data_IF_843970804118
#
_entry.id   IF_843970804118
#
_cell.length_a   1.000
_cell.length_b   1.000
_cell.length_c   1.000
_cell.angle_alpha   90.00
_cell.angle_beta   90.00
_cell.angle_gamma   90.00
#
_symmetry.space_group_name_H-M   'P 1'
#
loop_
_entity.id
_entity.type
_entity.pdbx_description
1 polymer ?
#
# COMPACT_ATOMS: atom_id res chain seq x y z
N UNK A 1 30.60 -12.23 3.78
CA UNK A 1 31.46 -11.18 4.11
C UNK A 1 30.75 -11.25 4.85
N UNK A 2 31.12 -10.01 6.34
CA UNK A 2 30.37 -9.88 7.14
C UNK A 2 29.65 -8.68 6.54
N UNK A 3 28.08 -8.49 7.02
CA UNK A 3 27.98 -6.70 6.90
C UNK A 3 28.38 -5.74 7.66
N UNK A 4 29.59 -5.26 7.03
CA UNK A 4 30.42 -4.15 8.13
C UNK A 4 29.26 -3.07 8.93
N UNK A 5 28.93 -2.66 7.33
CA UNK A 5 27.83 -1.67 7.90
C UNK A 5 26.35 -2.35 7.13
N UNK A 6 25.11 -1.79 7.95
CA UNK A 6 23.83 -2.01 6.89
C UNK A 6 23.69 -0.56 6.63
N UNK A 7 23.44 -0.38 5.27
CA UNK A 7 22.72 0.96 4.48
C UNK A 7 21.34 1.12 4.36
N UNK A 8 20.50 1.50 5.20
CA UNK A 8 19.09 1.99 5.00
C UNK A 8 18.80 3.01 4.71
N UNK A 9 17.83 3.16 3.30
CA UNK A 9 17.17 4.54 2.52
C UNK A 9 16.19 4.65 3.53
N UNK A 10 16.55 6.11 4.24
CA UNK A 10 15.25 6.53 4.59
C UNK A 10 14.75 7.60 4.10
N UNK A 11 13.36 8.37 4.08
CA UNK A 11 12.59 9.55 3.51
C UNK A 11 13.54 10.40 4.11
N UNK A 12 14.08 11.86 3.57
CA UNK A 12 14.90 13.03 3.81
C UNK A 12 13.87 13.28 4.69
N UNK A 13 12.61 13.25 4.53
CA UNK A 13 11.42 14.39 5.62
C UNK A 13 10.18 13.41 5.74
N UNK A 14 8.77 13.41 6.55
CA UNK A 14 8.24 12.71 6.26
C UNK A 14 7.01 13.97 7.55
N UNK A 15 5.89 14.30 6.02
CA UNK A 15 5.31 15.48 6.81
C UNK A 15 3.86 15.29 7.08
N UNK A 16 3.03 15.11 7.91
CA UNK A 16 1.52 14.92 7.94
C UNK A 16 0.44 15.82 8.60
N UNK A 17 0.15 16.54 7.25
CA UNK A 17 -0.16 17.95 7.88
C UNK A 17 -1.25 18.48 7.13
N UNK A 18 -2.59 19.62 7.74
CA UNK A 18 -2.86 20.26 6.71
C UNK A 18 -2.51 21.20 5.38
N UNK A 19 -2.53 21.41 4.26
CA UNK A 19 -1.99 22.02 3.59
C UNK A 19 -0.80 22.48 3.22
N UNK A 20 -0.38 21.11 3.28
CA UNK A 20 0.88 20.36 2.68
C UNK A 20 1.22 20.70 1.51
N UNK A 21 -0.17 20.60 0.36
CA UNK A 21 -0.05 20.72 -1.03
C UNK A 21 0.45 22.10 -1.14
N UNK A 22 -0.84 23.34 -0.67
CA UNK A 22 0.09 24.47 -0.94
C UNK A 22 0.84 25.13 -0.42
N UNK A 23 1.65 24.17 0.53
CA UNK A 23 3.53 24.75 0.59
C UNK A 23 4.33 23.85 -0.02
N UNK A 24 4.11 22.70 -1.27
CA UNK A 24 5.03 22.14 -1.87
C UNK A 24 6.23 23.10 -1.94
N UNK A 25 6.21 24.50 -2.64
CA UNK A 25 7.65 24.87 -2.96
C UNK A 25 8.49 25.43 -1.67
N UNK A 26 8.38 25.00 -0.38
CA UNK A 26 9.30 24.92 0.51
C UNK A 26 9.81 24.02 0.28
N UNK A 27 9.53 22.69 -0.01
CA UNK A 27 10.12 21.71 0.05
C UNK A 27 11.25 21.28 -1.18
N UNK A 28 10.68 22.47 -2.17
CA UNK A 28 11.04 22.18 -3.74
C UNK A 28 12.19 22.99 -3.31
N UNK A 29 12.40 24.06 -2.62
CA UNK A 29 13.58 25.09 -2.45
C UNK A 29 14.71 24.35 -1.90
N UNK A 30 14.48 23.06 -0.75
CA UNK A 30 15.29 22.51 -0.16
C UNK A 30 16.47 22.08 -1.18
N UNK A 31 17.61 22.50 -1.09
CA UNK A 31 18.88 22.03 -1.68
C UNK A 31 19.61 20.12 -1.37
N UNK A 32 18.68 19.53 -0.68
CA UNK A 32 18.66 18.65 -0.58
C UNK A 32 17.69 17.15 -1.52
N UNK A 33 16.79 17.97 -1.78
CA UNK A 33 15.57 17.74 -2.51
C UNK A 33 15.81 18.29 -4.38
N UNK A 34 16.18 19.64 -4.33
CA UNK A 34 16.75 19.82 -5.77
C UNK A 34 17.94 20.73 -5.58
N UNK A 35 18.23 20.83 -6.82
CA UNK A 35 19.90 21.83 -6.68
C UNK A 35 19.75 22.82 -7.45
N UNK A 36 19.30 22.73 -8.56
CA UNK A 36 18.99 23.57 -9.60
C UNK A 36 17.63 24.91 -9.69
N UNK A 37 16.69 23.58 -9.24
CA UNK A 37 15.26 24.24 -9.46
C UNK A 37 14.45 23.15 -10.30
N UNK A 38 15.26 22.53 -11.16
CA UNK A 38 14.27 21.96 -12.43
C UNK A 38 13.96 20.69 -11.55
N UNK A 39 12.16 20.88 -11.20
CA UNK A 39 11.42 19.83 -10.47
C UNK A 39 10.24 19.53 -11.62
N UNK A 40 9.33 18.20 -11.91
CA UNK A 40 8.64 18.17 -12.37
C UNK A 40 7.52 17.74 -11.50
N UNK A 41 6.61 17.86 -11.66
CA UNK A 41 5.57 18.02 -10.66
C UNK A 41 3.57 16.62 -11.51
N UNK A 42 4.41 16.00 -11.30
CA UNK A 42 3.12 14.84 -11.62
C UNK A 42 1.84 14.60 -10.92
N UNK A 43 0.69 15.29 -11.55
CA UNK A 43 -0.93 15.15 -10.92
C UNK A 43 -1.63 14.60 -11.67
N UNK A 44 -2.93 14.00 -10.59
CA UNK A 44 -3.71 12.84 -11.08
C UNK A 44 -4.93 13.41 -11.85
N UNK A 45 -5.80 12.81 -12.98
CA UNK A 45 -6.81 13.44 -13.48
C UNK A 45 -8.11 13.71 -13.00
N UNK A 46 -8.33 13.66 -11.73
CA UNK A 46 -9.30 14.15 -10.83
C UNK A 46 -9.20 15.72 -10.00
N UNK A 47 -7.56 15.74 -9.81
CA UNK A 47 -7.86 16.99 -8.63
C UNK A 47 -6.34 17.86 -8.98
N UNK A 48 -5.90 17.91 -10.25
CA UNK A 48 -4.60 18.43 -10.91
C UNK A 48 -4.99 19.78 -11.07
N UNK A 49 -6.18 20.13 -11.33
CA UNK A 49 -6.54 21.83 -11.98
C UNK A 49 -6.62 22.53 -10.25
N UNK A 50 -6.71 21.62 -9.30
CA UNK A 50 -7.10 22.63 -8.07
C UNK A 50 -5.70 22.58 -7.31
N UNK A 51 -4.96 21.47 -7.96
CA UNK A 51 -3.75 21.41 -7.30
C UNK A 51 -2.75 22.35 -7.74
N UNK A 52 -2.47 21.91 -9.19
CA UNK A 52 -2.02 23.57 -9.83
C UNK A 52 -2.46 24.84 -9.63
N UNK A 53 -3.70 24.79 -9.61
CA UNK A 53 -3.78 26.10 -9.07
C UNK A 53 -3.13 26.75 -7.69
N UNK A 54 -3.51 25.72 -6.75
CA UNK A 54 -2.65 25.82 -4.84
C UNK A 54 -1.04 25.75 -4.75
N UNK A 55 -0.32 25.41 -5.57
CA UNK A 55 1.22 25.33 -6.08
C UNK A 55 1.70 26.24 -6.96
N UNK A 56 0.77 27.09 -8.01
CA UNK A 56 1.75 27.80 -8.73
C UNK A 56 2.02 29.09 -8.28
N UNK A 57 1.70 29.74 -7.06
CA UNK A 57 2.58 30.59 -6.09
C UNK A 57 3.94 30.33 -5.77
N UNK A 58 3.66 29.23 -5.09
CA UNK A 58 4.99 28.45 -4.93
C UNK A 58 6.37 27.72 -5.47
N UNK A 59 5.67 27.56 -7.16
CA UNK A 59 5.83 26.03 -7.74
C UNK A 59 7.37 26.77 -8.58
N UNK A 60 7.50 28.18 -8.55
CA UNK A 60 8.71 28.97 -9.28
C UNK A 60 8.75 27.85 -10.71
N UNK A 61 9.77 27.23 -11.46
CA UNK A 61 9.87 27.15 -12.81
C UNK A 61 9.75 25.60 -12.56
N UNK A 62 9.18 24.88 -12.10
CA UNK A 62 8.60 23.30 -11.75
C UNK A 62 7.61 23.26 -13.23
N UNK A 63 7.92 22.27 -13.75
CA UNK A 63 6.74 21.64 -15.28
C UNK A 63 5.61 20.64 -14.83
N UNK A 64 4.33 21.32 -14.83
CA UNK A 64 3.07 20.36 -14.27
C UNK A 64 2.98 19.58 -15.42
N UNK A 65 2.85 17.88 -15.64
CA UNK A 65 2.64 16.78 -15.87
C UNK A 65 1.59 16.14 -15.73
N UNK A 66 0.30 15.73 -16.44
CA UNK A 66 -0.93 15.07 -16.17
C UNK A 66 -0.66 13.46 -16.43
N UNK A 67 -0.59 12.84 -15.41
CA UNK A 67 -1.03 11.36 -15.09
C UNK A 67 -2.12 10.46 -15.57
N UNK A 68 -2.75 10.27 -15.95
CA UNK A 68 -3.94 10.09 -17.30
C UNK A 68 -4.42 9.04 -15.90
N UNK A 69 -3.84 7.99 -15.88
CA UNK A 69 -4.05 6.19 -15.24
C UNK A 69 -3.16 6.21 -14.44
N UNK A 70 -3.53 4.64 -13.59
CA UNK A 70 -2.52 3.98 -12.58
C UNK A 70 -2.60 2.92 -13.45
N UNK A 71 -1.95 3.10 -15.21
CA UNK A 71 -1.10 1.60 -15.92
C UNK A 71 -0.01 2.00 -16.12
N UNK A 72 0.77 1.04 -16.54
CA UNK A 72 2.41 0.95 -16.99
C UNK A 72 2.59 1.83 -18.18
N UNK A 73 1.29 1.86 -19.15
CA UNK A 73 1.36 3.08 -20.84
C UNK A 73 1.42 4.15 -20.09
N UNK A 74 0.78 4.86 -18.81
CA UNK A 74 1.14 6.30 -18.50
C UNK A 74 2.02 6.30 -17.52
N UNK A 75 2.69 5.33 -17.13
CA UNK A 75 3.86 5.96 -16.39
C UNK A 75 5.19 5.68 -17.20
N UNK A 76 4.96 4.85 -18.55
CA UNK A 76 5.91 4.72 -19.15
C UNK A 76 6.14 6.24 -20.34
N UNK A 77 5.11 7.08 -20.47
CA UNK A 77 4.89 7.95 -20.97
C UNK A 77 5.36 9.10 -20.40
N UNK A 78 5.19 9.33 -18.95
CA UNK A 78 5.71 10.19 -17.75
C UNK A 78 7.33 9.94 -17.64
N UNK A 79 7.59 8.69 -17.86
CA UNK A 79 9.30 8.60 -17.74
C UNK A 79 9.89 8.92 -18.84
N UNK A 80 9.24 8.81 -19.79
CA UNK A 80 9.87 9.45 -21.35
C UNK A 80 10.08 10.89 -21.32
N UNK A 81 8.72 11.40 -20.82
CA UNK A 81 8.91 13.06 -20.35
C UNK A 81 9.56 13.38 -19.71
N UNK A 82 10.15 13.16 -18.37
CA UNK A 82 10.47 13.53 -17.40
C UNK A 82 12.26 12.93 -18.18
N UNK A 83 12.72 12.47 -18.98
CA UNK A 83 14.12 12.23 -19.34
C UNK A 83 14.41 13.06 -20.39
N UNK A 84 13.38 13.66 -20.77
CA UNK A 84 13.88 14.47 -21.97
C UNK A 84 13.89 16.14 -20.75
N UNK A 85 13.06 16.28 -20.31
CA UNK A 85 13.38 17.47 -19.60
C UNK A 85 14.57 17.60 -18.53
N UNK A 86 15.32 16.96 -17.97
CA UNK A 86 16.60 16.62 -17.50
C UNK A 86 16.16 17.17 -15.91
N UNK A 87 15.03 16.97 -15.52
CA UNK A 87 14.44 17.14 -14.08
C UNK A 87 15.29 16.32 -13.09
N UNK A 88 16.00 17.21 -11.82
CA UNK A 88 16.47 16.46 -10.85
C UNK A 88 15.33 15.60 -10.00
N UNK A 89 14.45 15.97 -10.02
CA UNK A 89 12.98 14.98 -8.71
C UNK A 89 12.23 15.35 -9.60
N UNK A 90 10.89 14.39 -9.36
CA UNK A 90 9.62 14.24 -10.00
C UNK A 90 8.67 14.63 -8.16
N UNK A 91 7.84 15.24 -8.07
CA UNK A 91 6.78 15.55 -7.33
C UNK A 91 5.56 14.30 -8.04
N UNK A 92 5.37 13.33 -7.16
CA UNK A 92 3.44 12.86 -7.56
C UNK A 92 3.02 13.29 -6.31
N UNK A 93 1.93 14.48 -6.85
CA UNK A 93 0.43 14.55 -6.21
C UNK A 93 -0.49 13.82 -6.64
N UNK A 94 -1.10 13.37 -5.58
CA UNK A 94 -2.36 12.37 -5.89
C UNK A 94 -2.53 11.18 -4.74
N UNK A 95 -3.57 10.47 -5.28
CA UNK A 95 -4.12 9.21 -4.76
C UNK A 95 -3.36 8.25 -5.22
N UNK A 96 -2.89 6.82 -4.65
CA UNK A 96 -2.21 5.75 -4.81
C UNK A 96 -1.53 5.74 -6.22
N UNK A 97 -3.17 5.87 -7.12
CA UNK A 97 -2.52 5.07 -8.62
C UNK A 97 -1.52 6.18 -9.35
N UNK A 98 -1.98 7.83 -8.72
CA UNK A 98 -0.64 8.38 -9.51
C UNK A 98 0.51 8.55 -8.60
N UNK A 99 0.22 8.26 -7.38
CA UNK A 99 1.47 7.68 -6.86
C UNK A 99 2.64 6.61 -7.45
N UNK A 100 1.99 5.29 -7.59
CA UNK A 100 2.15 4.63 -8.34
C UNK A 100 3.03 4.55 -9.66
N UNK A 101 2.04 5.09 -10.41
CA UNK A 101 2.61 5.48 -12.08
C UNK A 101 4.00 6.87 -11.83
N UNK A 102 3.64 7.63 -11.00
CA UNK A 102 4.92 8.66 -10.62
C UNK A 102 6.28 8.20 -10.30
N UNK A 103 6.22 7.07 -9.62
CA UNK A 103 7.04 6.12 -8.85
C UNK A 103 7.86 5.53 -9.60
N UNK A 104 7.26 5.17 -10.52
CA UNK A 104 7.54 3.84 -11.58
C UNK A 104 8.21 5.00 -12.87
N UNK A 105 7.65 5.86 -12.56
CA UNK A 105 8.04 6.70 -14.14
C UNK A 105 9.42 7.48 -13.74
N UNK A 106 9.56 7.77 -12.31
CA UNK A 106 10.66 8.41 -11.27
C UNK A 106 12.02 7.13 -12.13
N UNK A 107 12.04 5.71 -11.67
CA UNK A 107 12.22 4.27 -11.58
C UNK A 107 13.28 4.46 -13.17
N UNK A 108 12.34 4.79 -14.01
CA UNK A 108 12.77 4.79 -15.10
C UNK A 108 13.38 6.12 -15.97
N UNK A 109 12.96 6.62 -15.20
CA UNK A 109 14.01 8.08 -15.56
C UNK A 109 15.20 8.36 -14.82
N UNK A 110 15.60 7.54 -13.87
CA UNK A 110 16.38 7.53 -13.10
C UNK A 110 16.66 8.80 -12.07
N UNK A 111 15.38 9.33 -11.58
CA UNK A 111 15.53 10.66 -10.66
C UNK A 111 14.96 10.06 -9.58
N UNK A 112 15.08 10.88 -8.01
CA UNK A 112 13.88 10.94 -7.39
C UNK A 112 12.55 11.13 -7.21
N UNK A 113 12.26 10.54 -5.97
CA UNK A 113 10.58 10.85 -6.62
C UNK A 113 10.11 11.71 -4.94
N UNK A 114 9.34 12.84 -4.63
CA UNK A 114 8.57 12.63 -3.91
C UNK A 114 7.30 12.64 -4.15
N UNK A 115 6.70 12.02 -2.66
CA UNK A 115 5.37 11.30 -2.68
C UNK A 115 4.42 12.44 -2.07
N UNK A 116 3.25 13.29 -2.64
CA UNK A 116 2.80 14.07 -1.96
C UNK A 116 0.76 13.28 -1.86
N UNK A 117 0.82 12.68 -0.81
CA UNK A 117 -0.61 11.74 -0.89
C UNK A 117 -1.50 12.53 -0.45
N UNK A 118 -2.61 12.83 -1.27
CA UNK A 118 -3.97 12.96 -1.01
C UNK A 118 -5.02 12.27 -0.65
N UNK A 119 -4.98 11.06 -0.66
CA UNK A 119 -5.76 9.90 -0.01
C UNK A 119 -4.99 9.13 1.17
N UNK A 120 -5.74 7.91 1.31
CA UNK A 120 -4.61 6.93 2.81
C UNK A 120 -5.07 5.42 2.49
N UNK A 121 -4.81 5.03 1.38
CA UNK A 121 -5.63 3.85 0.35
C UNK A 121 -5.02 2.76 1.14
N UNK A 122 -3.29 2.82 0.81
CA UNK A 122 -2.49 1.57 0.89
C UNK A 122 -0.91 2.42 1.17
N UNK A 123 0.22 1.37 1.51
CA UNK A 123 0.92 1.81 1.93
C UNK A 123 2.29 1.87 0.88
N UNK A 124 1.67 2.40 -0.89
CA UNK A 124 2.20 2.45 -2.00
C UNK A 124 2.56 4.17 -1.72
N UNK A 125 2.00 4.96 -0.74
CA UNK A 125 2.70 5.95 -0.60
C UNK A 125 4.18 6.39 0.02
N UNK A 126 4.82 4.59 0.43
CA UNK A 126 5.97 5.00 0.86
C UNK A 126 6.67 3.45 0.06
N UNK A 127 5.97 2.68 -0.03
CA UNK A 127 6.72 1.16 -0.25
C UNK A 127 7.54 1.11 -1.61
N UNK A 128 8.27 0.29 -1.76
CA UNK A 128 9.39 0.14 -2.54
C UNK A 128 8.79 -0.48 -4.05
N UNK A 129 7.42 -0.22 -3.59
CA UNK A 129 6.84 -0.97 -4.70
C UNK A 129 5.65 -0.90 -5.68
N UNK A 130 5.44 -0.37 -6.78
CA UNK A 130 4.27 0.45 -7.69
C UNK A 130 3.16 -0.71 -7.93
N UNK A 131 1.70 -0.24 -7.75
CA UNK A 131 0.88 -1.31 -7.91
C UNK A 131 0.27 -0.64 -9.40
N UNK A 132 0.10 -1.27 -10.64
CA UNK A 132 -0.03 -0.71 -11.98
C UNK A 132 -0.89 -1.75 -13.08
N UNK A 133 -1.45 -1.38 -13.67
CA UNK A 133 -2.63 -2.17 -14.54
C UNK A 133 -1.57 -2.22 -15.92
N UNK A 134 -1.72 -3.61 -16.72
CA UNK A 134 -0.73 -3.58 -17.69
C UNK A 134 -2.22 -4.59 -18.69
N UNK A 135 -1.57 -4.81 -19.82
CA UNK A 135 -2.29 -5.85 -20.92
C UNK A 135 -2.64 -6.94 -20.11
N UNK A 136 -1.77 -7.54 -18.96
CA UNK A 136 -2.61 -9.21 -18.64
C UNK A 136 -3.06 -8.46 -17.32
N UNK A 137 -3.22 -7.35 -17.22
CA UNK A 137 -4.13 -7.65 -15.63
C UNK A 137 -3.23 -6.44 -14.33
N UNK A 138 -3.65 -6.36 -13.33
CA UNK A 138 -2.68 -5.63 -12.11
C UNK A 138 -1.27 -6.75 -11.77
N UNK A 139 -0.52 -5.54 -11.55
CA UNK A 139 0.65 -6.07 -11.65
C UNK A 139 1.69 -4.96 -10.09
N UNK A 140 2.32 -6.12 -9.42
CA UNK A 140 3.33 -5.18 -8.52
C UNK A 140 4.53 -5.36 -9.19
N UNK A 141 5.14 -3.90 -9.09
CA UNK A 141 6.89 -3.66 -9.82
C UNK A 141 7.84 -3.20 -8.75
N UNK A 142 8.95 -4.00 -8.70
CA UNK A 142 9.84 -3.27 -7.76
C UNK A 142 10.62 -1.44 -8.27
N UNK A 143 10.66 -0.36 -7.22
CA UNK A 143 10.79 0.47 -7.64
C UNK A 143 11.51 1.32 -6.29
N UNK A 144 12.08 2.20 -6.75
CA UNK A 144 12.43 2.85 -4.87
C UNK A 144 11.83 3.45 -4.49
N UNK A 145 11.74 3.77 -2.85
CA UNK A 145 10.88 4.57 -2.07
C UNK A 145 11.36 6.18 -2.37
N UNK A 146 10.14 6.87 -2.42
CA UNK A 146 10.24 8.45 -2.29
C UNK A 146 11.36 8.54 -1.13
N UNK A 147 11.91 9.68 -1.98
CA UNK A 147 12.76 10.28 -1.16
C UNK A 147 12.29 11.09 0.28
N UNK A 148 11.05 11.84 -0.26
CA UNK A 148 10.23 12.55 1.01
C UNK A 148 8.75 12.11 0.57
N UNK A 149 8.17 12.52 1.78
CA UNK A 149 6.54 11.70 1.97
C UNK A 149 5.96 13.17 2.58
N UNK A 150 5.09 13.75 1.86
CA UNK A 150 3.48 14.40 2.79
C UNK A 150 2.44 14.05 2.33
N UNK A 151 1.75 13.95 3.29
CA UNK A 151 0.55 13.49 3.37
C UNK A 151 -0.44 15.10 3.75
N UNK A 152 -1.28 15.83 3.10
CA UNK A 152 -2.04 16.43 3.04
C UNK A 152 -3.34 16.26 3.54
N UNK A 153 -3.75 16.66 4.85
CA UNK A 153 -4.82 16.45 5.52
C UNK A 153 -5.98 17.11 4.88
N UNK A 154 -5.94 18.17 4.14
CA UNK A 154 -6.69 18.80 3.56
C UNK A 154 -7.94 17.99 2.41
N UNK A 155 -6.85 17.66 1.83
CA UNK A 155 -7.15 16.54 0.75
C UNK A 155 -7.72 15.14 1.20
N UNK A 156 -7.12 14.88 2.46
CA UNK A 156 -7.55 13.33 2.93
C UNK A 156 -8.71 13.54 3.10
N UNK A 157 -9.49 14.53 3.84
CA UNK A 157 -10.51 14.74 4.44
C UNK A 157 -11.75 14.98 2.94
N UNK A 158 -11.00 15.39 2.09
CA UNK A 158 -12.06 15.83 1.32
C UNK A 158 -12.26 14.18 0.33
N UNK A 159 -11.02 13.38 0.69
CA UNK A 159 -11.21 12.17 -0.32
C UNK A 159 -12.80 11.26 0.02
N UNK A 160 -12.56 10.32 -0.73
CA UNK A 160 -13.58 9.15 -0.27
C UNK A 160 -13.45 8.42 0.43
N UNK A 161 -13.88 8.45 1.63
CA UNK A 161 -14.14 7.86 3.14
C UNK A 161 -13.97 6.49 2.86
N UNK A 162 -14.30 5.84 2.43
CA UNK A 162 -14.09 4.14 1.43
C UNK A 162 -12.33 4.06 1.19
N UNK A 163 -11.42 4.69 0.63
CA UNK A 163 -10.15 5.04 0.55
C UNK A 163 -9.72 5.43 1.68
N UNK A 164 -9.97 6.16 2.93
CA UNK A 164 -9.06 6.44 3.82
C UNK A 164 -9.55 4.95 5.54
N UNK A 165 -10.70 4.06 4.98
CA UNK A 165 -11.09 2.82 5.11
C UNK A 165 -10.15 2.09 5.00
N UNK A 166 -10.09 1.68 3.32
CA UNK A 166 -8.97 0.57 2.99
C UNK A 166 -7.32 0.96 3.73
N UNK A 167 -6.77 2.17 3.73
CA UNK A 167 -6.08 1.98 4.17
C UNK A 167 -5.84 1.24 6.01
N UNK A 168 -6.94 1.18 6.45
CA UNK A 168 -6.95 0.66 8.08
C UNK A 168 -6.82 -1.20 7.45
N UNK A 169 -7.52 -1.59 6.24
CA UNK A 169 -7.61 -3.01 6.32
C UNK A 169 -5.83 -3.25 5.88
N UNK A 170 -5.75 -2.78 4.87
CA UNK A 170 -3.68 -2.95 4.91
C UNK A 170 -3.27 -2.65 5.75
N UNK A 171 -3.14 -1.75 6.53
CA UNK A 171 -2.22 -2.10 7.87
C UNK A 171 -2.24 -2.96 8.69
N UNK A 172 -3.48 -2.65 8.86
CA UNK A 172 -4.00 -4.59 9.97
C UNK A 172 -3.36 -6.07 9.46
N UNK A 173 -3.49 -5.59 8.20
CA UNK A 173 -3.00 -6.86 7.13
C UNK A 173 -1.74 -7.43 7.59
N UNK A 174 -0.62 -6.57 7.76
CA UNK A 174 0.71 -6.78 8.83
C UNK A 174 0.75 -7.80 9.53
N UNK A 175 -0.48 -7.87 10.45
CA UNK A 175 0.18 -9.12 11.47
C UNK A 175 0.13 -9.88 10.80
N UNK A 176 -1.15 -10.60 9.91
CA UNK A 176 -1.09 -12.13 8.96
C UNK A 176 0.42 -12.37 8.46
N UNK A 177 0.60 -10.98 7.23
CA UNK A 177 2.35 -11.40 7.02
C UNK A 177 3.36 -11.57 7.38
N UNK A 178 3.33 -10.92 9.12
CA UNK A 178 4.41 -11.47 9.85
C UNK A 178 4.16 -13.03 10.30
N UNK A 179 3.15 -13.14 10.63
CA UNK A 179 3.06 -14.41 11.03
C UNK A 179 3.19 -15.34 9.95
N UNK A 180 2.73 -14.80 8.77
CA UNK A 180 3.23 -16.05 7.40
C UNK A 180 4.70 -16.01 7.85
N UNK A 181 5.58 -15.04 7.98
CA UNK A 181 6.93 -14.53 7.74
C UNK A 181 7.12 -15.89 8.85
N UNK A 182 7.22 -15.63 9.73
CA UNK A 182 7.69 -16.41 11.25
C UNK A 182 7.17 -18.13 10.75
N UNK A 183 6.20 -18.07 10.35
CA UNK A 183 5.69 -19.27 9.46
C UNK A 183 6.90 -19.91 8.87
N UNK A 184 7.13 -19.22 7.99
CA UNK A 184 8.22 -19.39 6.66
C UNK A 184 9.94 -19.86 7.68
N UNK A 185 10.10 -18.93 8.12
CA UNK A 185 11.24 -19.31 9.18
C UNK A 185 11.05 -20.54 9.92
N UNK A 186 9.89 -20.59 10.52
CA UNK A 186 9.68 -22.06 11.39
C UNK A 186 10.27 -23.39 10.35
N UNK A 187 9.32 -23.45 9.31
CA UNK A 187 9.03 -24.68 8.51
C UNK A 187 10.33 -24.47 7.31
N UNK A 188 11.13 -23.74 6.74
CA UNK A 188 11.81 -23.14 5.93
C UNK A 188 13.07 -22.60 6.42
N UNK A 189 13.25 -22.27 7.28
CA UNK A 189 14.50 -21.60 7.83
C UNK A 189 14.76 -20.29 7.35
N UNK A 190 13.60 -19.77 6.69
CA UNK A 190 13.65 -18.23 5.86
C UNK A 190 14.04 -17.34 6.98
N UNK A 191 15.02 -16.27 6.44
CA UNK A 191 15.06 -15.28 7.12
C UNK A 191 14.41 -13.96 7.68
N UNK A 192 14.56 -14.02 9.15
CA UNK A 192 13.83 -13.20 9.52
C UNK A 192 14.75 -11.65 9.72
N UNK A 193 14.30 -10.44 9.33
CA UNK A 193 14.79 -9.15 10.04
C UNK A 193 13.56 -8.53 10.87
N UNK A 194 14.16 -9.13 12.28
CA UNK A 194 13.71 -8.48 13.42
C UNK A 194 13.45 -6.63 13.50
N UNK A 195 13.78 -5.70 12.80
CA UNK A 195 13.56 -4.53 12.87
C UNK A 195 11.99 -4.16 11.46
N UNK A 196 12.18 -4.76 10.73
CA UNK A 196 11.22 -4.73 9.59
C UNK A 196 9.96 -5.33 10.13
N UNK A 197 10.06 -6.23 11.05
CA UNK A 197 9.28 -6.90 11.79
C UNK A 197 8.88 -6.21 12.68
N UNK A 198 8.97 -5.20 13.87
CA UNK A 198 9.08 -4.73 14.91
C UNK A 198 7.85 -3.17 14.05
N UNK A 199 8.69 -2.74 13.15
CA UNK A 199 8.15 -1.66 12.43
C UNK A 199 6.62 -1.91 11.45
N UNK A 200 6.67 -2.63 10.84
CA UNK A 200 5.03 -3.64 10.67
C UNK A 200 4.54 -3.62 11.63
N UNK A 201 4.98 -4.66 12.59
CA UNK A 201 3.71 -4.90 13.80
C UNK A 201 3.45 -3.55 14.59
N UNK A 202 4.49 -2.88 14.94
CA UNK A 202 3.93 -0.98 15.23
C UNK A 202 2.98 -0.49 14.89
N UNK A 203 2.95 -0.66 13.12
CA UNK A 203 2.09 0.60 12.44
C UNK A 203 0.53 -0.38 12.76
N UNK A 204 0.33 -1.72 12.33
CA UNK A 204 -0.77 -2.36 12.83
C UNK A 204 -1.32 -2.31 14.28
N UNK A 205 -0.39 -2.43 15.31
CA UNK A 205 -0.88 -2.06 16.90
C UNK A 205 -1.28 -0.96 17.01
N UNK A 206 -0.70 -0.06 16.34
CA UNK A 206 -1.58 1.49 16.49
C UNK A 206 -2.69 1.56 15.78
N UNK A 207 -3.47 0.66 15.42
CA UNK A 207 -4.60 1.18 14.42
C UNK A 207 -5.97 0.42 14.86
N UNK A 208 -5.15 -1.42 15.21
CA UNK A 208 -6.26 -2.43 15.29
C UNK A 208 -7.11 -2.30 16.39
N UNK A 209 -6.47 -1.46 17.85
CA UNK A 209 -7.43 -1.25 19.06
C UNK A 209 -8.14 0.52 18.48
N UNK A 210 -7.99 0.87 17.98
CA UNK A 210 -8.11 2.48 18.18
C UNK A 210 -9.53 2.69 17.89
N UNK A 211 -10.59 3.57 17.91
CA UNK A 211 -12.09 4.01 18.00
C UNK A 211 -12.37 5.63 18.19
N UNK A 212 -11.15 6.39 17.94
CA UNK A 212 -11.44 7.79 17.31
C UNK A 212 -11.96 7.65 15.53
N UNK A 213 -12.31 8.55 15.37
CA UNK A 213 -13.35 8.91 14.14
C UNK A 213 -12.13 9.00 13.15
N UNK A 214 -12.68 8.24 12.30
CA UNK A 214 -11.47 8.30 10.57
C UNK A 214 -11.41 9.67 10.32
N UNK A 215 -12.66 10.63 10.42
CA UNK A 215 -12.49 11.74 10.15
C UNK A 215 -12.38 13.13 11.12
N UNK A 216 -10.91 12.58 12.16
CA UNK A 216 -10.15 13.11 12.70
C UNK A 216 -8.88 13.05 12.60
N UNK A 217 -8.20 14.15 12.66
CA UNK A 217 -7.00 14.56 12.31
C UNK A 217 -6.04 13.88 12.99
N UNK A 218 -6.22 13.44 14.30
CA UNK A 218 -5.62 12.80 15.03
C UNK A 218 -5.38 10.90 14.36
N UNK A 219 -6.54 10.52 14.28
CA UNK A 219 -6.76 9.25 13.09
C UNK A 219 -6.16 9.58 12.03
N UNK A 220 -5.93 10.02 11.16
CA UNK A 220 -5.81 10.26 9.76
C UNK A 220 -4.20 10.37 10.02
N UNK A 221 -3.37 11.03 10.98
CA UNK A 221 -1.74 11.35 11.10
C UNK A 221 -1.79 9.52 11.63
N UNK A 222 -2.04 9.42 12.66
CA UNK A 222 -1.52 7.34 12.59
C UNK A 222 -1.82 6.58 11.34
N UNK A 223 -2.81 6.83 10.81
CA UNK A 223 -3.11 6.37 9.81
C UNK A 223 -1.75 6.05 8.25
N UNK A 224 -1.29 7.76 8.64
CA UNK A 224 -0.79 7.92 7.71
C UNK A 224 0.32 7.56 7.84
N UNK A 225 0.78 7.79 9.00
CA UNK A 225 2.39 7.56 9.90
C UNK A 225 2.32 5.71 10.04
N UNK A 226 1.38 5.01 10.04
CA UNK A 226 1.31 3.16 9.83
C UNK A 226 1.29 2.92 8.55
N UNK A 227 0.72 3.91 7.27
CA UNK A 227 0.88 3.36 6.14
C UNK A 227 2.74 3.50 5.97
N UNK A 228 2.81 4.74 6.09
CA UNK A 228 4.52 5.13 6.12
C UNK A 228 5.68 3.73 6.84
N UNK A 229 5.20 3.54 7.63
CA UNK A 229 5.63 2.71 8.56
C UNK A 229 5.87 1.34 7.91
N UNK A 230 4.78 1.23 7.40
CA UNK A 230 4.40 -0.10 6.76
C UNK A 230 5.23 -0.35 5.48
N UNK A 231 5.52 0.61 5.01
CA UNK A 231 6.10 0.42 3.56
C UNK A 231 8.22 0.80 4.36
N UNK A 232 8.14 1.55 4.64
CA UNK A 232 9.57 1.62 5.27
C UNK A 232 10.19 -0.10 5.23
N UNK A 233 9.04 -0.73 6.05
CA UNK A 233 9.43 -2.28 6.91
C UNK A 233 9.65 -3.05 5.67
N UNK A 234 9.38 -2.66 4.79
CA UNK A 234 9.23 -3.59 3.09
C UNK A 234 11.10 -3.30 3.06
N UNK A 235 11.16 -1.70 2.75
CA UNK A 235 12.37 -1.53 2.46
C UNK A 235 13.64 -2.03 3.22
N UNK A 236 13.17 -2.06 4.45
CA UNK A 236 14.38 -2.92 5.89
C UNK A 236 14.51 -4.29 5.09
N UNK A 237 12.88 -5.05 5.12
CA UNK A 237 13.01 -6.45 4.67
C UNK A 237 13.88 -6.48 3.61
N UNK A 238 14.12 -5.44 2.28
CA UNK A 238 14.32 -6.09 1.00
C UNK A 238 13.20 -6.62 0.58
N UNK A 239 12.41 -6.77 0.69
CA UNK A 239 10.81 -7.76 0.19
C UNK A 239 9.67 -7.21 1.02
N UNK A 240 8.75 -7.30 0.06
CA UNK A 240 7.25 -7.13 0.50
C UNK A 240 6.78 -8.64 1.93
N UNK A 241 7.69 -9.08 2.33
CA UNK A 241 7.30 -10.15 3.27
C UNK A 241 6.82 -9.07 4.79
N UNK A 242 7.23 -7.91 5.17
CA UNK A 242 6.63 -7.85 6.53
C UNK A 242 5.20 -7.00 6.35
N UNK A 243 4.85 -7.09 5.27
CA UNK A 243 3.71 -6.49 4.96
C UNK A 243 2.60 -7.07 4.29
N UNK A 244 3.07 -8.48 3.56
CA UNK A 244 2.32 -8.85 2.17
C UNK A 244 2.82 -10.52 2.85
N UNK A 245 1.91 -11.22 2.98
CA UNK A 245 1.64 -12.77 3.02
C UNK A 245 0.48 -13.53 2.35
N UNK A 246 0.18 -14.23 2.90
CA UNK A 246 -1.00 -15.10 2.40
C UNK A 246 -2.47 -14.38 2.29
N UNK A 247 -3.35 -13.21 2.94
CA UNK A 247 -3.72 -12.02 2.77
C UNK A 247 -3.64 -11.34 1.18
N UNK A 248 -1.88 -10.98 1.19
CA UNK A 248 -1.99 -10.25 -0.30
C UNK A 248 -2.18 -11.72 -1.25
N UNK A 249 -1.28 -12.45 -1.15
CA UNK A 249 -1.51 -13.92 -1.83
C UNK A 249 -3.39 -13.56 -2.49
N UNK A 250 -4.57 -13.51 -1.17
CA UNK A 250 -5.86 -14.07 -1.61
C UNK A 250 -6.10 -12.55 -2.63
N UNK A 251 -5.36 -11.41 -2.00
CA UNK A 251 -5.93 -9.95 -3.02
C UNK A 251 -5.72 -10.11 -4.17
N UNK A 252 -4.21 -10.61 -4.56
CA UNK A 252 -3.81 -10.55 -5.94
C UNK A 252 -4.63 -11.84 -6.72
N UNK A 253 -4.84 -12.84 -6.04
CA UNK A 253 -6.08 -14.12 -6.72
C UNK A 253 -7.52 -12.97 -7.15
N UNK A 254 -8.18 -12.49 -6.49
CA UNK A 254 -8.98 -11.65 -6.25
C UNK A 254 -9.00 -10.62 -7.86
N UNK A 255 -7.76 -9.96 -7.71
CA UNK A 255 -7.51 -9.10 -8.62
C UNK A 255 -7.29 -9.49 -10.11
N UNK A 256 -6.54 -10.59 -10.31
CA UNK A 256 -6.64 -11.75 -11.16
C UNK A 256 -8.02 -12.52 -11.95
N UNK A 257 -8.92 -12.90 -10.97
CA UNK A 257 -9.81 -13.66 -11.74
C UNK A 257 -11.17 -12.98 -11.65
N UNK A 258 -11.31 -11.64 -10.31
CA UNK A 258 -12.61 -10.74 -10.48
C UNK A 258 -12.08 -9.47 -10.73
N UNK A 259 -11.53 -8.75 -11.58
CA UNK A 259 -10.57 -7.61 -11.54
C UNK A 259 -12.06 -6.40 -11.43
N UNK A 260 -11.85 -5.84 -10.66
CA UNK A 260 -12.47 -4.66 -10.17
C UNK A 260 -13.47 -4.39 -8.89
N UNK A 261 -13.42 -5.71 -8.62
CA UNK A 261 -14.06 -6.22 -7.05
C UNK A 261 -14.09 -4.83 -6.14
N UNK A 262 -13.08 -4.61 -5.53
CA UNK A 262 -13.04 -4.02 -4.30
C UNK A 262 -11.57 -3.15 -4.48
N UNK A 263 -11.19 -2.53 -3.52
CA UNK A 263 -9.84 -1.90 -3.63
C UNK A 263 -9.05 -2.38 -2.50
N UNK A 264 -7.65 -1.95 -2.75
CA UNK A 264 -6.65 -2.62 -2.07
C UNK A 264 -6.87 -3.26 -1.18
N UNK A 265 -6.73 -1.96 -0.05
CA UNK A 265 -6.96 -2.31 1.46
C UNK A 265 -7.98 -3.10 1.75
N UNK A 266 -9.11 -2.76 1.65
CA UNK A 266 -10.24 -3.67 1.31
C UNK A 266 -10.35 -5.42 1.39
N UNK A 267 -9.89 -5.42 0.04
CA UNK A 267 -9.29 -6.95 -0.06
C UNK A 267 -7.72 -7.87 0.95
N UNK A 268 -6.96 -6.79 1.38
CA UNK A 268 -6.11 -7.14 2.17
C UNK A 268 -6.43 -7.54 3.56
N UNK A 269 -7.26 -6.90 4.02
CA UNK A 269 -8.19 -6.61 4.91
C UNK A 269 -8.59 -8.27 5.59
N UNK A 270 -9.57 -8.48 4.36
CA UNK A 270 -10.36 -9.71 3.96
C UNK A 270 -9.35 -10.86 4.20
N UNK A 271 -8.70 -10.87 3.55
CA UNK A 271 -7.32 -11.43 3.46
C UNK A 271 -6.34 -12.14 4.51
N UNK A 272 -6.02 -11.41 5.60
CA UNK A 272 -5.90 -10.85 6.13
C UNK A 272 -6.84 -11.90 8.10
N UNK A 273 -7.74 -11.47 8.01
CA UNK A 273 -8.82 -11.70 8.66
C UNK A 273 -9.51 -13.95 8.19
N UNK A 274 -9.75 -13.99 6.93
CA UNK A 274 -9.30 -15.15 7.09
C UNK A 274 -8.08 -16.33 7.11
N UNK A 275 -6.87 -15.73 6.87
CA UNK A 275 -5.53 -16.35 7.17
C UNK A 275 -5.18 -16.67 8.89
N UNK A 276 -5.55 -15.54 9.34
CA UNK A 276 -5.77 -15.92 10.71
C UNK A 276 -6.89 -16.58 11.23
N UNK A 277 -8.30 -16.89 10.54
CA UNK A 277 -8.94 -17.58 11.21
C UNK A 277 -8.20 -19.15 10.72
N UNK A 278 -8.07 -19.40 9.32
CA UNK A 278 -6.63 -20.67 9.01
C UNK A 278 -6.32 -21.04 10.13
N UNK A 279 -5.37 -20.20 10.90
CA UNK A 279 -4.58 -20.40 11.87
C UNK A 279 -4.79 -20.72 13.40
N UNK A 280 -6.55 -20.91 13.69
CA UNK A 280 -7.21 -21.10 14.02
C UNK A 280 -6.98 -20.21 15.53
N UNK A 281 -6.36 -18.95 15.85
CA UNK A 281 -5.99 -17.93 16.28
C UNK A 281 -7.38 -16.77 16.62
N UNK A 282 -7.88 -17.63 17.77
CA UNK A 282 -9.95 -16.81 17.48
C UNK A 282 -9.15 -16.06 18.17
N UNK A 283 -8.47 -15.29 19.12
CA UNK A 283 -8.28 -14.18 19.81
C UNK A 283 -7.86 -13.30 18.75
N UNK A 284 -6.91 -13.51 17.83
CA UNK A 284 -6.47 -12.52 16.69
C UNK A 284 -7.47 -12.47 15.50
N UNK A 285 -7.82 -13.29 15.10
CA UNK A 285 -8.97 -13.24 14.00
C UNK A 285 -10.02 -12.67 14.92
N UNK A 286 -10.36 -12.14 15.90
CA UNK A 286 -11.36 -11.51 16.84
C UNK A 286 -11.30 -10.10 16.74
N UNK A 287 -9.52 -10.00 16.44
CA UNK A 287 -9.76 -8.50 16.74
C UNK A 287 -9.73 -8.08 15.56
N UNK A 288 -8.62 -8.49 14.70
CA UNK A 288 -9.05 -8.33 13.20
C UNK A 288 -10.49 -7.70 12.59
N UNK A 289 -11.50 -8.94 12.68
CA UNK A 289 -12.68 -8.42 12.32
C UNK A 289 -13.62 -7.61 13.04
N UNK A 290 -13.01 -7.68 14.27
CA UNK A 290 -13.58 -5.98 15.30
C UNK A 290 -13.15 -4.92 14.90
N UNK A 291 -11.78 -4.79 14.54
CA UNK A 291 -11.11 -3.85 13.69
C UNK A 291 -11.98 -3.32 12.81
N UNK A 292 -12.47 -4.15 11.57
CA UNK A 292 -12.88 -4.27 10.15
C UNK A 292 -14.17 -3.67 10.22
N UNK A 293 -14.76 -4.36 11.13
CA UNK A 293 -16.41 -3.74 11.18
C UNK A 293 -16.64 -2.42 11.58
N UNK A 294 -15.58 -2.12 12.94
CA UNK A 294 -15.46 -0.34 13.15
C UNK A 294 -15.29 0.23 12.40
N UNK A 295 -14.18 -0.45 11.18
CA UNK A 295 -14.37 0.72 10.36
C UNK A 295 -14.93 0.77 8.88
N UNK A 296 -16.00 0.21 8.97
CA UNK A 296 -16.97 -0.25 8.04
C UNK A 296 -16.43 -0.82 6.38
N UNK A 297 -15.18 -2.33 7.24
CA UNK A 297 -14.22 -2.31 6.21
C UNK A 297 -15.51 -3.93 5.95
N UNK A 298 -14.98 -4.60 4.84
CA UNK A 298 -15.97 -5.91 4.59
C UNK A 298 -14.96 -7.11 4.86
N UNK A 299 -15.95 -8.28 5.74
CA UNK A 299 -14.83 -9.30 6.38
C UNK A 299 -15.20 -10.36 5.69
N UNK A 300 -16.41 -10.82 4.85
CA UNK A 300 -17.07 -12.10 4.30
C UNK A 300 -16.93 -11.91 2.46
N UNK A 301 -17.18 -12.72 1.57
CA UNK A 301 -17.10 -12.41 0.58
C UNK A 301 -18.16 -11.75 -0.58
N UNK A 302 -18.78 -12.01 0.30
CA UNK A 302 -20.39 -11.67 0.31
C UNK A 302 -20.45 -10.20 0.36
N UNK A 303 -19.40 -9.57 1.46
CA UNK A 303 -19.28 -7.60 1.33
C UNK A 303 -18.76 -7.18 0.28
N UNK A 304 -18.01 -7.54 -0.40
CA UNK A 304 -17.48 -7.40 -2.09
C UNK A 304 -17.86 -7.97 -2.81
N UNK A 305 -18.96 -9.00 -2.82
CA UNK A 305 -20.06 -9.40 -3.74
C UNK A 305 -19.55 -10.51 -4.60
N UNK A 306 -18.58 -11.08 -3.86
CA UNK A 306 -17.89 -12.75 -4.16
C UNK A 306 -18.94 -13.84 -3.44
N UNK A 307 -19.17 -15.04 -3.92
CA UNK A 307 -19.78 -15.80 -3.46
C UNK A 307 -18.80 -16.61 -2.39
N UNK A 308 -19.14 -17.22 -1.56
CA UNK A 308 -18.28 -18.52 -1.15
C UNK A 308 -17.60 -19.75 -1.99
N UNK A 309 -18.27 -19.44 -3.02
CA UNK A 309 -17.27 -20.46 -4.06
C UNK A 309 -16.63 -20.01 -5.39
N UNK A 310 -16.38 -18.73 -5.06
CA UNK A 310 -16.15 -17.76 -5.91
C UNK A 310 -14.98 -17.60 -5.04
N UNK A 311 -15.12 -17.31 -3.55
CA UNK A 311 -13.65 -16.80 -2.94
C UNK A 311 -13.06 -18.07 -2.59
N UNK A 312 -13.77 -19.58 -2.44
CA UNK A 312 -12.85 -20.75 -2.77
C UNK A 312 -11.68 -20.76 -3.92
N UNK A 313 -12.19 -20.61 -4.93
CA UNK A 313 -11.61 -20.07 -5.96
C UNK A 313 -10.33 -19.36 -6.05
N UNK A 314 -10.51 -18.19 -5.30
CA UNK A 314 -10.03 -17.47 -5.33
C UNK A 314 -8.73 -17.73 -4.16
N UNK A 315 -8.97 -18.66 -3.21
CA UNK A 315 -8.02 -19.26 -2.22
C UNK A 315 -7.18 -20.24 -2.59
N UNK A 316 -7.72 -20.77 -3.64
CA UNK A 316 -6.92 -21.83 -4.45
C UNK A 316 -5.94 -21.36 -5.32
N UNK A 317 -6.43 -20.18 -6.32
CA UNK A 317 -5.52 -19.72 -7.07
C UNK A 317 -4.10 -19.18 -6.00
N UNK A 318 -5.00 -18.03 -4.94
CA UNK A 318 -3.79 -17.71 -4.07
C UNK A 318 -2.20 -18.09 -3.93
N UNK A 319 -1.84 -19.27 -3.54
CA UNK A 319 -0.49 -19.37 -3.51
C UNK A 319 0.41 -19.36 -4.92
N UNK A 320 -0.57 -19.65 -6.26
CA UNK A 320 0.23 -19.38 -7.63
C UNK A 320 0.64 -17.92 -8.00
N UNK A 321 0.12 -17.27 -7.08
CA UNK A 321 0.26 -15.79 -7.01
C UNK A 321 1.47 -14.85 -6.86
N UNK A 322 2.55 -15.72 -6.13
CA UNK A 322 3.84 -15.28 -5.10
C UNK A 322 4.63 -16.57 -5.52
N UNK A 323 4.38 -17.31 -6.57
CA UNK A 323 5.40 -17.98 -6.78
C UNK A 323 7.38 -18.12 -5.73
N UNK A 324 7.19 -19.26 -4.76
CA UNK A 324 8.32 -18.92 -3.62
C UNK A 324 7.89 -18.40 -2.64
N UNK A 325 6.80 -17.86 -2.49
CA UNK A 325 6.46 -17.59 -0.98
C UNK A 325 5.70 -18.38 -0.05
N UNK A 326 5.94 -18.73 1.27
CA UNK A 326 5.39 -19.84 2.13
C UNK A 326 4.51 -19.28 3.01
N UNK A 327 2.94 -19.43 3.59
CA UNK A 327 2.27 -18.95 4.20
C UNK A 327 1.46 -19.52 5.04
N UNK A 328 0.09 -19.51 5.16
CA UNK A 328 -0.70 -20.30 6.19
C UNK A 328 -1.30 -21.09 4.61
N UNK A 329 -1.02 -20.88 3.80
CA UNK A 329 -2.06 -21.27 2.34
C UNK A 329 -1.30 -22.55 2.05
N UNK A 330 0.03 -22.58 1.79
CA UNK A 330 1.24 -23.28 1.39
C UNK A 330 1.54 -24.22 2.14
N UNK A 331 1.52 -24.02 3.49
CA UNK A 331 1.52 -24.77 5.09
C UNK A 331 0.07 -26.01 5.14
N UNK A 332 -0.67 -25.46 4.94
CA UNK A 332 -1.82 -26.32 5.23
C UNK A 332 -1.99 -27.07 3.61
N UNK A 333 -2.20 -26.66 2.84
CA UNK A 333 -1.89 -27.21 1.14
C UNK A 333 -3.19 -28.73 1.48
N UNK A 334 -3.95 -26.93 1.19
CA UNK A 334 -5.07 -27.60 1.40
C UNK A 334 -6.14 -28.37 -0.16
N UNK A 335 -7.09 -29.22 0.09
CA UNK A 335 -7.43 -29.71 -1.89
C UNK A 335 -8.69 -28.54 -1.78
N UNK A 336 -9.04 -29.24 -2.84
CA UNK A 336 -10.47 -28.03 -2.96
C UNK A 336 -12.04 -27.99 -2.80
N UNK A 337 -11.61 -29.51 -1.84
CA UNK A 337 -13.09 -29.93 -0.91
C UNK A 337 -12.94 -29.36 0.07
N UNK A 338 -11.51 -29.17 1.26
CA UNK A 338 -10.80 -28.74 2.13
C UNK A 338 -11.26 -27.01 2.47
N UNK A 339 -10.59 -26.26 1.17
CA UNK A 339 -10.86 -25.41 0.70
C UNK A 339 -12.26 -24.65 0.91
N UNK A 340 -13.38 -25.07 0.70
CA UNK A 340 -14.68 -24.87 0.12
C UNK A 340 -15.52 -25.41 1.64
N UNK A 341 -14.97 -26.19 2.26
CA UNK A 341 -15.40 -26.77 3.77
C UNK A 341 -14.80 -25.24 5.12
N UNK A 342 -13.43 -24.81 4.49
CA UNK A 342 -13.10 -23.75 5.41
C UNK A 342 -13.50 -22.38 5.08
N UNK A 343 -13.87 -22.33 4.12
CA UNK A 343 -14.12 -20.83 3.32
C UNK A 343 -16.02 -20.77 4.01
N UNK A 344 -16.71 -21.64 3.63
CA UNK A 344 -18.32 -22.22 4.38
C UNK A 344 -17.77 -21.79 5.51
N UNK A 345 -16.91 -22.81 6.70
CA UNK A 345 -16.69 -22.26 8.19
C UNK A 345 -16.85 -21.01 8.73
N UNK A 346 -15.72 -20.38 7.89
CA UNK A 346 -15.69 -18.82 7.93
C UNK A 346 -16.89 -17.97 8.01
N UNK A 347 -17.21 -18.31 6.47
CA UNK A 347 -18.29 -17.10 6.21
C UNK A 347 -19.70 -17.63 7.58
N UNK A 348 -19.68 -18.81 8.15
CA UNK A 348 -20.47 -19.00 9.46
C UNK A 348 -20.12 -18.48 10.25
N UNK A 349 -18.93 -17.99 10.66
CA UNK A 349 -18.73 -18.17 11.59
C UNK A 349 -18.76 -16.29 11.96
N UNK A 350 -18.23 -15.92 10.68
CA UNK A 350 -17.93 -14.01 10.42
C UNK A 350 -19.15 -13.57 9.43
N UNK A 351 -20.11 -13.91 8.87
CA UNK A 351 -21.18 -13.84 8.08
C UNK A 351 -22.54 -13.62 9.24
N UNK A 352 -22.54 -11.85 9.24
CA UNK A 352 -23.59 -11.57 9.66
C UNK A 352 -24.62 -10.88 9.03
#
# INVERSE_FOLDING_TARGET
MPLLARMLPAPLTMEVRRGAVAQLGALLADSRVATSGRVAVAVGPGQGDHIESLIAPTLGEAEVFRVADGSVDAAVSLGADLRKGAYEVVVGVGGGKTIDATKYAASLAGIPMVAVATNLSHDGICSPTASLLYEGGKGTFGVPMPLAILVDLDFVHNAPQSLVRAGVGDVVSNLSAIEDWQLGNVERGEPIDGLACSMSRTAAEALIGRTDSIESDAFLTVLAESLILSGMSMVVAGSSRPASGGDHEILHAVDQLFPGTSNHGELAGIGAAFCFFLREDDARVKQVVDCLRRHELPVVPADIGLTAEQFAEVVALAPATRPGRYTILEHLRMQDSEIRDRVGDYVRSFGS
#
